data_IF_741455289902
#
_entry.id   IF_741455289902
#
_cell.length_a   1.000
_cell.length_b   1.000
_cell.length_c   1.000
_cell.angle_alpha   90.00
_cell.angle_beta   90.00
_cell.angle_gamma   90.00
#
_symmetry.space_group_name_H-M   'P 1'
#
loop_
_entity.id
_entity.type
_entity.pdbx_description
1 polymer ?
#
# COMPACT_ATOMS: atom_id res chain seq x y z
N UNK A 1 -9.56 15.56 -10.91
CA UNK A 1 -8.20 15.56 -10.36
C UNK A 1 -8.08 16.71 -9.35
N UNK A 2 -8.41 17.11 -7.80
CA UNK A 2 -8.08 18.37 -7.67
C UNK A 2 -6.35 18.07 -6.70
N UNK A 3 -5.61 18.76 -6.86
CA UNK A 3 -4.12 18.96 -5.77
C UNK A 3 -4.20 20.71 -5.62
N UNK A 4 -3.88 20.63 -4.04
CA UNK A 4 -3.77 21.87 -3.43
C UNK A 4 -2.49 21.92 -2.94
N UNK A 5 -1.50 22.83 -2.52
CA UNK A 5 -0.23 22.65 -2.12
C UNK A 5 -0.42 23.70 -0.83
N UNK A 6 0.53 23.19 0.15
CA UNK A 6 0.22 23.56 2.00
C UNK A 6 1.94 23.59 2.00
N UNK A 7 2.23 24.99 2.83
CA UNK A 7 3.57 25.16 2.97
C UNK A 7 3.38 25.26 4.92
N UNK A 8 4.57 24.75 5.32
CA UNK A 8 4.61 24.42 6.34
C UNK A 8 6.71 24.63 7.13
N UNK A 9 7.11 24.91 8.30
CA UNK A 9 8.22 24.92 8.85
C UNK A 9 8.70 23.53 8.79
N UNK A 10 7.76 22.81 9.03
CA UNK A 10 8.52 21.25 9.23
C UNK A 10 7.34 20.42 8.21
N UNK A 11 7.17 19.20 7.27
CA UNK A 11 6.56 18.03 6.95
C UNK A 11 5.59 18.12 7.85
N UNK A 12 5.27 17.52 9.02
CA UNK A 12 3.71 17.59 9.75
C UNK A 12 2.94 18.65 9.79
N UNK A 13 4.15 20.10 10.00
CA UNK A 13 3.25 21.15 10.27
C UNK A 13 2.64 21.56 8.98
N UNK A 14 3.05 21.67 7.86
CA UNK A 14 2.33 21.30 6.22
C UNK A 14 1.06 20.52 6.02
N UNK A 15 1.78 19.37 6.52
CA UNK A 15 0.28 18.00 6.24
C UNK A 15 -0.34 18.30 7.72
N UNK A 16 -0.34 18.68 9.03
CA UNK A 16 -1.69 18.76 9.79
C UNK A 16 -2.49 20.26 9.29
N UNK A 17 -1.73 21.52 8.55
CA UNK A 17 -2.59 22.23 7.90
C UNK A 17 -3.52 21.98 6.54
N UNK A 18 -2.74 20.82 5.77
CA UNK A 18 -3.62 20.50 5.02
C UNK A 18 -4.94 19.03 5.43
N UNK A 19 -4.53 18.47 6.60
CA UNK A 19 -5.97 18.00 7.22
C UNK A 19 -7.01 18.66 8.05
N UNK A 20 -6.68 19.82 8.08
CA UNK A 20 -7.39 20.85 8.93
C UNK A 20 -8.47 21.55 8.02
N UNK A 21 -7.87 21.59 6.28
CA UNK A 21 -8.66 22.37 5.06
C UNK A 21 -9.22 21.39 4.74
N UNK A 22 -8.78 19.90 4.39
CA UNK A 22 -9.28 19.05 3.61
C UNK A 22 -10.07 17.62 4.57
N UNK A 23 -9.86 18.07 6.23
CA UNK A 23 -10.38 17.30 6.94
C UNK A 23 -9.98 16.01 7.34
N UNK A 24 -10.80 14.82 7.87
CA UNK A 24 -9.69 13.94 7.99
C UNK A 24 -10.07 12.21 6.61
N UNK A 25 -10.15 12.96 5.67
CA UNK A 25 -9.98 12.25 4.06
C UNK A 25 -8.58 11.47 4.01
N UNK A 26 -8.99 10.40 3.38
CA UNK A 26 -7.42 9.87 2.94
C UNK A 26 -7.16 10.66 1.61
N UNK A 27 -5.81 11.20 1.89
CA UNK A 27 -4.96 11.68 0.47
C UNK A 27 -3.78 11.33 0.82
N UNK A 28 -3.20 11.70 -0.55
CA UNK A 28 -1.55 11.56 -0.92
C UNK A 28 -0.93 12.63 -0.74
N UNK A 29 0.03 13.31 -0.16
CA UNK A 29 1.17 13.98 0.03
C UNK A 29 2.54 13.63 -0.57
N UNK A 30 3.03 14.74 -1.59
CA UNK A 30 3.82 14.68 -2.34
C UNK A 30 5.19 16.06 -1.94
N UNK A 31 6.12 15.35 -1.20
CA UNK A 31 6.44 16.83 -1.25
C UNK A 31 7.49 16.98 -2.20
N UNK A 32 6.85 18.68 -2.50
CA UNK A 32 7.77 19.55 -3.37
C UNK A 32 9.00 19.91 -3.17
N UNK A 33 9.10 20.78 -2.15
CA UNK A 33 10.39 21.11 -1.63
C UNK A 33 10.40 21.38 0.28
N UNK A 34 12.06 20.66 0.34
CA UNK A 34 12.26 20.75 1.66
C UNK A 34 13.81 21.77 1.12
N UNK A 35 13.64 23.33 1.97
CA UNK A 35 14.46 23.95 1.82
C UNK A 35 14.60 24.12 3.69
N UNK A 36 16.34 23.34 4.12
CA UNK A 36 16.09 23.14 5.49
C UNK A 36 17.93 23.12 5.18
N UNK A 37 18.23 24.27 5.99
CA UNK A 37 20.00 24.40 5.71
C UNK A 37 20.66 24.70 7.21
N UNK A 38 21.64 24.64 7.68
CA UNK A 38 22.07 25.01 9.04
C UNK A 38 21.31 25.91 9.85
N UNK A 39 20.41 27.29 9.23
CA UNK A 39 20.70 28.60 9.38
C UNK A 39 18.78 28.77 9.44
N UNK A 40 18.18 28.20 10.40
CA UNK A 40 16.86 29.30 10.76
C UNK A 40 15.55 29.84 9.50
N UNK A 41 15.82 28.76 8.33
CA UNK A 41 14.57 29.41 7.76
C UNK A 41 14.06 27.73 7.07
N UNK A 42 13.96 27.10 7.86
CA UNK A 42 12.90 26.12 7.52
C UNK A 42 11.35 26.62 6.38
N UNK A 43 11.48 26.11 5.29
CA UNK A 43 10.26 25.94 4.64
C UNK A 43 9.51 24.96 3.37
N UNK A 44 8.88 23.79 3.97
CA UNK A 44 8.58 22.63 3.68
C UNK A 44 7.57 22.89 2.64
N UNK A 45 6.98 22.65 1.42
CA UNK A 45 6.16 22.74 0.47
C UNK A 45 5.46 21.01 0.21
N UNK A 46 4.28 20.86 0.51
CA UNK A 46 3.86 19.85 0.31
C UNK A 46 2.45 19.93 -1.05
N UNK A 47 2.54 19.10 -1.79
CA UNK A 47 1.40 19.05 -2.52
C UNK A 47 0.60 18.16 -2.32
N UNK A 48 -1.07 18.13 -1.64
CA UNK A 48 -1.77 17.15 -1.46
C UNK A 48 -2.66 16.54 -2.83
N UNK A 49 -3.19 15.66 -2.61
CA UNK A 49 -4.01 14.83 -3.77
C UNK A 49 -5.02 14.89 -3.10
N UNK A 50 -6.03 14.93 -3.06
CA UNK A 50 -7.73 14.52 -2.56
C UNK A 50 -7.50 13.45 -3.96
N UNK A 51 -7.96 12.11 -3.07
CA UNK A 51 -8.91 10.72 -3.60
C UNK A 51 -10.24 10.66 -3.75
N UNK A 52 -10.91 12.01 -4.25
CA UNK A 52 -12.14 12.07 -5.16
C UNK A 52 -11.67 11.03 -6.44
N UNK A 53 -12.92 10.10 -6.19
CA UNK A 53 -12.88 9.18 -7.03
C UNK A 53 -11.63 8.43 -7.75
N UNK A 54 -12.12 6.93 -7.64
CA UNK A 54 -11.42 6.20 -8.81
C UNK A 54 -10.72 6.68 -10.11
N UNK A 55 -9.45 7.04 -9.61
CA UNK A 55 -9.11 7.64 -11.68
C UNK A 55 -9.13 6.61 -12.41
N UNK A 56 -9.94 6.71 -13.52
CA UNK A 56 -9.79 5.08 -14.86
C UNK A 56 -8.13 5.07 -15.21
N UNK A 57 -7.96 3.67 -14.75
CA UNK A 57 -6.78 2.82 -15.04
C UNK A 57 -6.37 2.96 -16.40
N UNK A 58 -6.68 3.65 -17.60
CA UNK A 58 -6.46 3.86 -18.64
C UNK A 58 -5.49 5.28 -18.82
N UNK A 59 -5.88 6.00 -18.26
CA UNK A 59 -5.07 7.51 -17.99
C UNK A 59 -2.99 7.22 -18.28
N UNK A 60 -2.95 6.82 -18.26
CA UNK A 60 -0.81 6.44 -18.13
C UNK A 60 -0.11 5.94 -19.52
N UNK A 61 -0.40 5.57 -20.23
CA UNK A 61 0.68 5.11 -21.37
C UNK A 61 1.70 6.06 -21.78
N UNK A 62 2.71 5.59 -21.27
CA UNK A 62 3.70 5.74 -21.97
C UNK A 62 5.24 5.15 -21.37
N UNK A 63 5.73 4.70 -22.77
CA UNK A 63 6.88 3.49 -23.11
C UNK A 63 8.32 3.66 -22.92
N UNK A 64 9.03 2.59 -22.72
CA UNK A 64 10.52 2.42 -23.00
C UNK A 64 11.59 2.72 -21.78
N UNK A 65 12.02 1.36 -21.04
CA UNK A 65 13.15 1.05 -21.55
C UNK A 65 13.69 -0.49 -21.86
N UNK A 66 14.12 -1.14 -22.70
CA UNK A 66 14.19 -2.45 -23.31
C UNK A 66 15.95 -2.50 -22.52
N UNK A 67 16.29 -3.79 -22.65
CA UNK A 67 17.46 -4.33 -22.54
C UNK A 67 17.98 -5.21 -21.05
N UNK A 68 18.67 -5.91 -20.91
CA UNK A 68 19.46 -7.13 -21.86
C UNK A 68 19.55 -8.47 -21.27
N UNK A 69 19.38 -9.87 -21.53
CA UNK A 69 20.36 -10.60 -21.55
C UNK A 69 20.77 -11.66 -20.21
N UNK A 70 19.92 -12.20 -20.46
CA UNK A 70 20.93 -14.03 -20.19
C UNK A 70 22.17 -14.00 -19.35
N UNK A 71 22.28 -15.07 -18.89
CA UNK A 71 23.50 -16.10 -18.75
C UNK A 71 23.40 -17.17 -17.17
N UNK A 72 23.75 -18.13 -17.14
CA UNK A 72 24.07 -19.08 -16.83
C UNK A 72 24.56 -19.56 -15.12
N UNK A 73 24.23 -20.77 -14.86
CA UNK A 73 24.50 -21.97 -13.67
C UNK A 73 25.78 -21.62 -13.43
N UNK A 74 25.93 -21.99 -12.35
CA UNK A 74 26.68 -23.25 -11.65
C UNK A 74 27.13 -23.21 -10.14
N UNK A 75 26.49 -24.28 -9.43
CA UNK A 75 26.89 -25.02 -8.29
C UNK A 75 28.07 -24.36 -7.53
N UNK A 76 28.37 -24.21 -6.47
CA UNK A 76 28.95 -25.70 -5.28
C UNK A 76 29.11 -24.66 -3.61
N UNK A 77 28.19 -25.72 -2.86
CA UNK A 77 28.65 -26.12 -1.85
C UNK A 77 29.96 -26.16 -1.31
N UNK A 78 30.86 -26.19 -0.40
CA UNK A 78 30.42 -26.87 1.14
C UNK A 78 30.75 -25.92 2.81
N UNK A 79 30.53 -26.10 3.83
CA UNK A 79 30.24 -25.87 4.77
C UNK A 79 31.47 -25.83 5.39
N UNK A 80 31.32 -23.96 6.47
CA UNK A 80 32.33 -24.82 7.81
C UNK A 80 31.61 -23.78 8.92
N UNK A 81 31.44 -24.19 10.01
CA UNK A 81 30.80 -23.41 11.04
C UNK A 81 31.77 -22.72 11.49
N UNK A 82 31.54 -21.26 12.40
CA UNK A 82 31.60 -20.76 13.26
C UNK A 82 30.81 -20.18 14.71
N UNK A 83 30.48 -20.29 16.08
CA UNK A 83 29.65 -20.42 16.85
C UNK A 83 29.71 -19.11 17.07
N UNK A 84 28.39 -18.62 17.02
CA UNK A 84 28.38 -17.23 18.11
C UNK A 84 26.64 -17.18 18.89
N UNK A 85 26.75 -17.01 19.95
CA UNK A 85 25.56 -16.84 20.87
C UNK A 85 24.71 -15.63 20.84
N UNK A 86 23.92 -15.64 19.88
CA UNK A 86 22.74 -14.80 20.10
C UNK A 86 21.69 -14.72 21.01
N UNK A 87 21.81 -14.23 22.01
CA UNK A 87 21.48 -13.57 23.46
C UNK A 87 19.62 -13.24 22.77
N UNK A 88 18.83 -13.97 23.32
CA UNK A 88 17.60 -13.79 23.06
C UNK A 88 17.16 -12.62 23.29
N UNK A 89 17.37 -11.33 22.73
CA UNK A 89 16.56 -10.28 23.05
C UNK A 89 14.64 -10.79 22.85
N UNK A 90 14.06 -10.35 24.07
CA UNK A 90 13.00 -10.43 25.09
C UNK A 90 12.08 -10.34 23.30
N UNK A 91 11.10 -10.82 22.96
CA UNK A 91 10.33 -10.68 22.11
C UNK A 91 9.47 -9.38 22.70
N UNK A 92 9.72 -7.51 22.64
CA UNK A 92 8.44 -6.72 22.77
C UNK A 92 7.27 -7.35 22.04
N UNK A 93 6.65 -7.23 22.90
CA UNK A 93 5.07 -6.75 22.58
C UNK A 93 4.76 -5.83 21.42
N UNK A 94 4.49 -5.95 20.53
CA UNK A 94 4.47 -4.53 19.84
C UNK A 94 3.04 -4.00 20.22
N UNK A 95 2.82 -2.88 19.91
CA UNK A 95 1.22 -2.24 20.84
C UNK A 95 0.69 -2.59 20.17
N UNK A 96 -0.60 -3.23 20.36
CA UNK A 96 -2.11 -3.37 20.15
C UNK A 96 -2.44 -1.67 19.46
N UNK A 97 -2.25 -1.40 18.42
CA UNK A 97 -1.86 0.06 17.82
C UNK A 97 -4.14 -0.26 17.74
N UNK A 98 -5.25 0.54 18.54
CA UNK A 98 -6.37 0.04 18.33
C UNK A 98 -6.88 1.25 17.30
N UNK A 99 -6.52 0.71 15.80
CA UNK A 99 -7.36 0.79 14.87
C UNK A 99 -8.58 0.75 14.50
N UNK A 100 -9.19 2.44 14.40
CA UNK A 100 -10.42 2.12 14.11
C UNK A 100 -10.92 1.46 12.82
N UNK A 101 -12.44 0.64 13.12
CA UNK A 101 -12.90 -0.50 12.11
C UNK A 101 -12.81 0.23 11.20
N UNK A 102 -12.30 -0.30 9.92
CA UNK A 102 -12.27 0.15 8.21
C UNK A 102 -13.81 0.51 7.92
N UNK A 103 -13.54 2.32 7.44
CA UNK A 103 -14.46 2.25 6.81
C UNK A 103 -15.50 1.34 5.83
N UNK A 104 -16.90 1.52 6.68
CA UNK A 104 -17.69 0.36 5.55
C UNK A 104 -18.02 0.67 3.71
N UNK A 105 -17.60 2.16 3.50
CA UNK A 105 -17.32 2.00 2.13
C UNK A 105 -16.04 1.90 1.67
N UNK A 106 -15.06 1.41 2.34
CA UNK A 106 -13.82 1.11 1.93
C UNK A 106 -13.75 -0.75 2.00
N UNK A 107 -14.37 -1.08 2.95
CA UNK A 107 -14.68 -2.51 2.96
C UNK A 107 -15.37 -3.17 1.33
N UNK A 108 -16.94 -2.23 1.07
CA UNK A 108 -17.60 -2.46 0.09
C UNK A 108 -17.02 -1.81 -1.08
N UNK A 109 -15.85 -0.92 -1.31
CA UNK A 109 -15.14 -0.63 -2.60
C UNK A 109 -14.37 -2.09 -2.63
N UNK A 110 -13.55 -2.70 -1.94
CA UNK A 110 -12.56 -4.11 -1.72
C UNK A 110 -13.38 -4.71 -2.78
N UNK A 111 -14.79 -5.39 -1.65
CA UNK A 111 -15.55 -6.38 -2.04
C UNK A 111 -15.75 -6.18 -3.96
N UNK A 112 -16.62 -5.02 -3.60
CA UNK A 112 -17.01 -4.91 -4.99
C UNK A 112 -15.82 -4.92 -6.71
N UNK A 113 -14.78 -4.55 -6.04
CA UNK A 113 -13.23 -4.31 -7.08
C UNK A 113 -13.36 -5.89 -7.35
N UNK A 114 -12.82 -6.40 -6.54
CA UNK A 114 -12.60 -8.26 -6.90
C UNK A 114 -13.95 -8.55 -7.36
N UNK A 115 -14.67 -8.88 -7.30
CA UNK A 115 -16.15 -9.59 -7.53
C UNK A 115 -16.16 -9.16 -8.85
N UNK A 116 -15.93 -7.46 -9.56
CA UNK A 116 -16.05 -7.73 -10.82
C UNK A 116 -14.84 -7.73 -11.62
N UNK A 117 -13.63 -7.80 -10.78
CA UNK A 117 -12.42 -8.44 -11.08
C UNK A 117 -12.49 -9.67 -11.85
N UNK A 118 -13.34 -10.26 -11.05
CA UNK A 118 -13.62 -11.97 -11.06
C UNK A 118 -14.47 -12.49 -12.13
N UNK A 119 -15.61 -11.10 -12.22
CA UNK A 119 -16.81 -11.23 -13.36
C UNK A 119 -16.30 -11.07 -14.53
N UNK A 120 -15.20 -10.21 -14.71
CA UNK A 120 -14.39 -9.50 -15.82
C UNK A 120 -13.65 -11.16 -16.85
N UNK A 121 -13.52 -11.59 -15.62
CA UNK A 121 -12.21 -13.11 -16.29
C UNK A 121 -13.69 -14.09 -16.20
N UNK A 122 -15.19 -13.92 -16.11
CA UNK A 122 -16.40 -14.91 -16.93
C UNK A 122 -16.45 -16.05 -15.69
N UNK A 123 -16.27 -15.13 -14.41
CA UNK A 123 -17.09 -16.27 -13.44
C UNK A 123 -17.44 -15.21 -12.44
N UNK A 124 -18.96 -16.03 -11.46
CA UNK A 124 -18.98 -15.63 -10.76
C UNK A 124 -18.45 -15.45 -8.92
N UNK A 125 -18.42 -14.71 -8.06
CA UNK A 125 -17.77 -14.73 -7.38
C UNK A 125 -18.69 -13.68 -5.67
N UNK A 126 -18.23 -14.08 -4.77
CA UNK A 126 -18.97 -13.08 -3.65
C UNK A 126 -18.26 -12.90 -2.55
N UNK A 127 -17.63 -11.87 -1.98
CA UNK A 127 -16.23 -11.41 -1.25
C UNK A 127 -17.03 -10.77 -0.19
N UNK A 128 -17.31 -11.38 1.16
CA UNK A 128 -17.50 -11.11 2.24
C UNK A 128 -16.64 -11.32 3.53
N UNK A 129 -16.49 -9.88 4.02
CA UNK A 129 -15.64 -9.52 5.15
C UNK A 129 -15.55 -10.16 6.54
N UNK A 130 -14.69 -10.76 6.50
CA UNK A 130 -14.64 -11.33 8.35
C UNK A 130 -14.31 -10.49 9.47
N UNK A 131 -13.32 -10.33 8.82
CA UNK A 131 -12.27 -9.70 10.33
C UNK A 131 -11.17 -8.74 10.04
N UNK A 132 -10.82 -7.95 10.74
CA UNK A 132 -9.67 -7.26 10.83
C UNK A 132 -8.87 -7.89 12.17
N UNK A 133 -7.77 -8.06 11.71
CA UNK A 133 -6.41 -8.70 12.80
C UNK A 133 -5.60 -7.50 12.79
N UNK A 134 -6.05 -6.16 13.54
CA UNK A 134 -4.95 -4.97 13.56
C UNK A 134 -4.77 -4.30 12.04
N UNK A 135 -3.58 -4.52 11.39
CA UNK A 135 -2.92 -4.61 10.19
C UNK A 135 -3.48 -5.41 9.19
N UNK A 136 -4.08 -6.29 9.43
CA UNK A 136 -4.86 -6.90 8.15
C UNK A 136 -6.51 -7.12 7.89
N UNK A 137 -7.02 -6.89 6.88
CA UNK A 137 -7.93 -7.46 6.26
C UNK A 137 -8.43 -8.22 5.59
N UNK A 138 -9.58 -9.15 6.30
CA UNK A 138 -9.70 -10.71 5.86
C UNK A 138 -10.80 -10.56 5.25
N UNK A 139 -10.92 -11.11 4.16
CA UNK A 139 -12.27 -11.48 2.95
C UNK A 139 -12.44 -12.99 2.64
N UNK A 140 -13.37 -13.46 2.47
CA UNK A 140 -13.77 -14.76 2.49
C UNK A 140 -14.34 -14.58 1.01
N UNK A 141 -13.86 -15.66 -0.27
CA UNK A 141 -14.14 -15.16 -1.89
C UNK A 141 -15.03 -16.33 -1.59
N UNK A 142 -16.15 -16.70 -1.60
CA UNK A 142 -17.11 -17.89 -2.93
C UNK A 142 -17.26 -17.93 -4.32
N UNK A 143 -17.05 -19.32 -4.72
CA UNK A 143 -17.29 -19.31 -6.23
C UNK A 143 -17.17 -20.63 -6.64
N UNK A 144 -17.75 -21.17 -7.51
CA UNK A 144 -17.95 -22.41 -8.28
C UNK A 144 -16.95 -22.43 -8.89
N UNK A 145 -16.31 -21.48 -9.28
CA UNK A 145 -14.90 -21.67 -10.18
C UNK A 145 -13.88 -21.11 -8.81
N UNK A 146 -13.77 -21.96 -7.91
CA UNK A 146 -12.53 -21.57 -7.26
C UNK A 146 -11.13 -21.75 -7.15
N UNK A 147 -11.36 -23.18 -7.90
CA UNK A 147 -10.16 -23.73 -7.95
C UNK A 147 -9.35 -22.87 -9.36
N UNK A 148 -9.69 -22.34 -10.15
CA UNK A 148 -8.83 -21.64 -11.22
C UNK A 148 -8.13 -20.39 -10.67
N UNK A 149 -9.71 -19.82 -9.79
CA UNK A 149 -9.22 -18.60 -8.75
C UNK A 149 -7.97 -18.70 -8.29
N UNK A 150 -7.91 -19.67 -7.39
CA UNK A 150 -6.48 -20.25 -6.29
C UNK A 150 -5.46 -20.14 -7.37
N UNK A 151 -5.39 -21.58 -8.29
CA UNK A 151 -4.76 -21.56 -9.73
C UNK A 151 -3.70 -22.86 -9.31
N UNK A 152 -2.52 -22.20 -10.06
CA UNK A 152 -2.09 -24.29 -9.88
C UNK A 152 -0.60 -23.30 -8.49
N UNK A 153 -0.90 -24.40 -7.26
CA UNK A 153 -0.18 -23.67 -5.85
C UNK A 153 -0.62 -22.42 -5.62
N UNK A 154 -1.71 -22.15 -5.72
CA UNK A 154 -1.73 -20.45 -5.20
C UNK A 154 -1.33 -19.13 -5.64
N UNK A 155 -0.95 -19.43 -6.88
CA UNK A 155 -0.21 -18.77 -7.89
C UNK A 155 -0.94 -16.98 -8.47
N UNK A 156 -2.47 -17.19 -8.35
CA UNK A 156 -3.00 -16.55 -9.15
C UNK A 156 -3.93 -15.71 -7.93
#
# INVERSE_FOLDING_TARGET
MTSMEFEGRTEREAVAKAAAELGSESFDVEVLEKSGGLFGRNKVRIRVRTLSAIPDPMASGDSSSAGSVKSKKQNNRPAQKENRPVERKKRVEEPEVDIDPPEEKVLKAVSSFVEGMIERMGYEAEAVYNKSDGSKLIFEISSESSNILIGKKGKN
#
